data_IF_786386464448
#
_entry.id   IF_786386464448
#
_cell.length_a   1.000
_cell.length_b   1.000
_cell.length_c   1.000
_cell.angle_alpha   90.00
_cell.angle_beta   90.00
_cell.angle_gamma   90.00
#
_symmetry.space_group_name_H-M   'P 1'
#
loop_
_entity.id
_entity.type
_entity.pdbx_description
1 polymer ?
#
# COMPACT_ATOMS: atom_id res chain seq x y z
N UNK A 1 25.52 11.36 -9.03
CA UNK A 1 25.66 9.93 -9.04
C UNK A 1 24.67 9.38 -8.58
N UNK A 2 23.57 8.87 -9.32
CA UNK A 2 22.21 8.49 -8.87
C UNK A 2 22.77 7.15 -8.54
N UNK A 3 22.63 7.42 -7.13
CA UNK A 3 22.72 5.90 -6.60
C UNK A 3 21.31 5.21 -6.40
N UNK A 4 21.33 4.09 -7.34
CA UNK A 4 20.09 3.39 -7.54
C UNK A 4 20.17 2.17 -7.58
N UNK A 5 19.25 0.86 -7.21
CA UNK A 5 19.20 -0.48 -7.56
C UNK A 5 18.17 -1.04 -8.44
N UNK A 6 18.36 -1.64 -9.63
CA UNK A 6 17.67 -1.85 -10.63
C UNK A 6 16.71 -3.06 -10.09
N UNK A 7 15.60 -3.21 -9.53
CA UNK A 7 15.00 -4.89 -9.26
C UNK A 7 14.43 -5.26 -10.12
N UNK A 8 14.24 -6.49 -10.36
CA UNK A 8 12.87 -7.08 -11.65
C UNK A 8 12.42 -8.27 -10.71
N UNK A 9 11.01 -8.15 -10.53
CA UNK A 9 10.36 -9.34 -9.85
C UNK A 9 8.91 -8.46 -10.65
N UNK A 10 8.35 -10.11 -10.74
CA UNK A 10 6.78 -10.42 -11.05
C UNK A 10 6.48 -9.13 -12.74
N UNK A 11 7.63 -9.74 -13.31
CA UNK A 11 7.57 -8.67 -14.94
C UNK A 11 7.95 -7.22 -14.84
N UNK A 12 8.06 -6.69 -14.20
CA UNK A 12 8.23 -5.19 -13.76
C UNK A 12 9.65 -5.40 -13.56
N UNK A 13 10.31 -4.35 -14.20
CA UNK A 13 11.25 -3.17 -13.53
C UNK A 13 11.09 -2.30 -12.50
N UNK A 14 11.94 -2.14 -11.34
CA UNK A 14 11.73 -1.11 -10.54
C UNK A 14 12.59 -0.58 -10.17
N UNK A 15 13.27 0.61 -10.40
CA UNK A 15 14.41 1.90 -10.15
C UNK A 15 13.98 2.29 -8.67
N UNK A 16 14.86 1.33 -7.42
CA UNK A 16 14.56 1.92 -6.19
C UNK A 16 16.35 2.85 -6.03
N UNK A 17 15.56 4.36 -6.10
CA UNK A 17 16.54 5.53 -6.14
C UNK A 17 16.86 5.92 -4.17
N UNK A 18 17.47 6.64 -4.02
CA UNK A 18 18.13 7.53 -2.63
C UNK A 18 16.30 7.74 -1.74
N UNK A 19 15.47 7.94 -2.49
CA UNK A 19 14.27 8.07 -1.85
C UNK A 19 13.86 7.03 -0.82
N UNK A 20 14.04 5.63 -1.49
CA UNK A 20 13.71 4.31 -1.27
C UNK A 20 14.04 3.89 0.15
N UNK A 21 15.01 4.68 0.67
CA UNK A 21 16.01 4.83 1.53
C UNK A 21 15.76 5.27 2.90
N UNK A 22 14.64 6.38 2.29
CA UNK A 22 14.61 7.20 3.71
C UNK A 22 13.28 6.64 4.35
N UNK A 23 13.09 7.10 5.79
CA UNK A 23 12.57 6.10 6.30
C UNK A 23 10.98 7.10 6.10
N UNK A 24 9.99 5.90 6.14
CA UNK A 24 8.37 6.39 6.30
C UNK A 24 7.91 6.53 7.17
N UNK A 25 6.89 7.46 7.79
CA UNK A 25 6.01 8.08 8.69
C UNK A 25 5.68 6.45 9.72
N UNK A 26 5.54 6.89 11.07
CA UNK A 26 5.11 5.63 11.56
C UNK A 26 3.57 5.32 11.49
N UNK A 27 2.98 6.20 11.35
CA UNK A 27 1.39 6.17 10.83
C UNK A 27 1.17 7.70 11.02
N UNK A 28 0.05 7.24 9.60
CA UNK A 28 -0.44 8.64 9.07
C UNK A 28 -2.30 8.85 9.43
N UNK A 29 -2.87 9.66 10.22
CA UNK A 29 -3.99 10.03 10.16
C UNK A 29 -4.71 10.33 8.62
N UNK A 30 -5.31 9.96 8.33
CA UNK A 30 -6.46 10.50 7.17
C UNK A 30 -7.99 10.70 7.74
N UNK A 31 -7.89 11.88 7.71
CA UNK A 31 -8.82 12.41 8.62
C UNK A 31 -10.09 13.01 7.75
N UNK A 32 -9.55 13.18 6.20
CA UNK A 32 -10.52 12.99 5.16
C UNK A 32 -10.56 12.42 4.18
N UNK A 33 -10.90 11.64 3.85
CA UNK A 33 -10.41 10.09 2.70
C UNK A 33 -11.11 10.66 1.52
N UNK A 34 -11.96 11.63 1.27
CA UNK A 34 -12.80 11.78 -0.08
C UNK A 34 -11.54 12.37 -0.77
N UNK A 35 -10.62 13.56 -0.02
CA UNK A 35 -9.47 13.69 -0.20
C UNK A 35 -8.27 13.57 -0.44
N UNK A 36 -7.37 13.11 -1.43
CA UNK A 36 -5.93 12.46 -1.86
C UNK A 36 -5.22 13.24 -0.50
N UNK A 37 -4.29 11.89 0.10
CA UNK A 37 -3.54 12.17 1.20
C UNK A 37 -2.09 11.90 0.30
N UNK A 38 -1.32 13.08 0.76
CA UNK A 38 0.12 13.00 0.74
C UNK A 38 0.90 12.16 1.38
N UNK A 39 1.63 11.06 1.03
CA UNK A 39 2.50 11.06 2.50
C UNK A 39 4.15 11.20 1.59
N UNK A 40 4.69 11.65 2.53
CA UNK A 40 6.34 11.91 2.44
C UNK A 40 7.42 11.02 2.43
N UNK A 41 7.59 11.26 1.38
CA UNK A 41 8.91 10.34 0.19
C UNK A 41 8.24 8.96 -0.01
N UNK A 42 6.67 8.88 0.34
CA UNK A 42 5.85 7.77 -0.67
C UNK A 42 4.70 7.96 -1.23
N UNK A 43 4.55 9.22 -2.17
CA UNK A 43 3.59 9.61 -2.85
C UNK A 43 1.93 10.16 -2.34
N UNK A 44 1.01 9.46 -3.74
CA UNK A 44 0.21 10.23 -3.08
C UNK A 44 -0.97 9.21 -3.42
N UNK A 45 -2.09 8.81 -1.94
CA UNK A 45 -3.23 7.80 -1.89
C UNK A 45 -4.54 8.68 -2.32
N UNK A 46 -5.32 8.14 -2.71
CA UNK A 46 -6.69 8.27 -2.99
C UNK A 46 -7.51 7.28 -2.79
N UNK A 47 -8.69 7.35 -2.41
CA UNK A 47 -10.06 6.57 -2.23
C UNK A 47 -10.92 6.62 -3.37
N UNK A 48 -11.16 5.66 -4.26
CA UNK A 48 -12.60 5.34 -4.75
C UNK A 48 -13.36 4.75 -4.03
N UNK A 49 -15.43 5.04 -4.53
CA UNK A 49 -16.31 4.30 -4.54
C UNK A 49 -16.58 4.40 -3.32
N UNK A 50 -17.87 3.48 -2.09
CA UNK A 50 -18.05 3.88 -1.10
C UNK A 50 -17.22 4.19 0.62
N UNK A 51 -16.56 5.07 0.25
CA UNK A 51 -15.27 5.17 1.23
C UNK A 51 -15.73 4.70 2.71
N UNK A 52 -15.20 3.72 3.67
CA UNK A 52 -15.76 3.47 4.87
C UNK A 52 -15.72 5.25 5.37
N UNK A 53 -16.76 5.06 6.34
CA UNK A 53 -17.24 6.03 7.61
C UNK A 53 -15.87 6.00 8.69
N UNK A 54 -15.96 7.03 9.30
CA UNK A 54 -15.17 6.92 10.45
C UNK A 54 -13.31 7.41 10.59
N UNK A 55 -12.31 7.14 11.57
CA UNK A 55 -10.73 7.44 11.36
C UNK A 55 -10.23 6.66 10.52
N UNK A 56 -9.82 6.64 9.58
CA UNK A 56 -8.87 5.71 8.60
C UNK A 56 -6.97 6.49 8.96
N UNK A 57 -6.61 5.21 9.26
CA UNK A 57 -5.04 5.75 9.16
C UNK A 57 -3.94 4.85 8.37
N UNK A 58 -2.81 5.20 7.85
CA UNK A 58 -2.10 4.53 6.67
C UNK A 58 -1.06 4.18 7.44
N UNK A 59 -0.38 3.07 7.33
CA UNK A 59 0.60 2.50 8.34
C UNK A 59 1.00 1.99 7.04
N UNK A 60 2.60 1.34 7.93
CA UNK A 60 3.33 0.52 6.60
C UNK A 60 3.70 -0.81 7.65
N UNK A 61 4.29 -1.80 7.10
CA UNK A 61 4.84 -2.98 7.04
C UNK A 61 5.73 -3.33 8.89
N UNK A 62 5.15 -3.66 9.46
CA UNK A 62 5.99 -3.91 10.62
C UNK A 62 6.23 -5.53 10.76
N UNK A 63 5.57 -6.27 10.11
CA UNK A 63 5.50 -7.63 10.24
C UNK A 63 4.24 -8.51 11.37
N UNK A 64 3.74 -9.28 11.20
CA UNK A 64 2.90 -10.27 11.90
C UNK A 64 1.29 -9.61 11.64
N UNK A 65 1.53 -8.54 10.36
CA UNK A 65 -0.45 -8.22 10.24
C UNK A 65 -1.52 -9.73 9.78
N UNK A 66 -2.90 -9.22 10.09
CA UNK A 66 -3.72 -9.80 9.59
C UNK A 66 -4.83 -9.08 8.71
N UNK A 67 -5.38 -10.03 7.83
CA UNK A 67 -6.16 -9.24 7.36
C UNK A 67 -7.30 -10.02 7.12
N UNK A 68 -8.53 -9.63 7.54
CA UNK A 68 -9.78 -10.33 7.50
C UNK A 68 -10.46 -10.12 6.60
N UNK A 69 -10.45 -11.46 5.83
CA UNK A 69 -11.34 -11.30 4.13
C UNK A 69 -12.56 -11.97 4.08
N UNK A 70 -13.37 -10.97 3.57
CA UNK A 70 -14.80 -11.44 3.44
C UNK A 70 -14.89 -13.16 2.73
N UNK A 71 -16.04 -14.13 3.82
CA UNK A 71 -16.54 -15.23 3.35
C UNK A 71 -15.09 -16.09 3.17
N UNK A 72 -13.95 -15.60 3.74
CA UNK A 72 -12.57 -16.54 3.86
C UNK A 72 -11.85 -16.73 4.81
N UNK A 73 -12.85 -15.62 6.18
CA UNK A 73 -11.74 -15.66 7.70
C UNK A 73 -10.12 -14.53 7.19
N UNK A 74 -9.67 -15.23 8.28
CA UNK A 74 -8.16 -14.54 8.61
C UNK A 74 -7.64 -14.88 8.05
N UNK A 75 -6.48 -14.05 7.05
CA UNK A 75 -5.19 -14.21 6.64
C UNK A 75 -3.79 -13.61 7.04
N UNK A 76 -2.93 -14.17 7.27
CA UNK A 76 -1.46 -13.36 7.11
C UNK A 76 -1.25 -12.70 6.34
N UNK A 77 -1.12 -11.36 6.33
CA UNK A 77 -0.54 -10.44 5.22
C UNK A 77 0.35 -11.02 4.17
N UNK A 78 1.76 -11.41 5.43
CA UNK A 78 2.78 -12.47 4.64
C UNK A 78 2.29 -13.51 3.29
N UNK A 79 1.28 -14.20 3.62
CA UNK A 79 0.76 -15.05 2.85
C UNK A 79 0.52 -14.35 1.32
N UNK A 80 -0.35 -13.59 1.87
CA UNK A 80 -1.55 -12.97 1.02
C UNK A 80 -0.35 -12.38 -0.18
N UNK A 81 0.88 -11.28 0.72
CA UNK A 81 1.83 -10.87 -0.27
C UNK A 81 2.62 -11.58 -1.36
N UNK A 82 2.89 -13.06 -0.80
CA UNK A 82 3.40 -14.08 -1.21
C UNK A 82 2.60 -14.68 -1.65
N UNK A 83 1.21 -14.46 -2.61
CA UNK A 83 0.43 -15.31 -3.15
C UNK A 83 0.38 -14.30 -4.49
N UNK A 84 -0.26 -13.18 -4.06
CA UNK A 84 0.06 -11.74 -5.08
C UNK A 84 1.54 -11.42 -5.79
N UNK A 85 2.44 -12.33 -5.32
CA UNK A 85 3.59 -12.14 -6.16
C UNK A 85 4.67 -10.75 -5.82
N UNK A 86 4.13 -10.42 -4.66
CA UNK A 86 4.58 -8.95 -3.88
C UNK A 86 6.44 -8.90 -3.94
N UNK A 87 7.27 -8.10 -4.65
CA UNK A 87 8.64 -8.48 -4.51
C UNK A 87 8.97 -8.03 -2.65
N UNK A 88 9.79 -9.08 -2.01
CA UNK A 88 10.18 -8.25 -0.59
C UNK A 88 10.60 -6.63 -0.37
N UNK A 89 11.17 -6.31 -1.08
CA UNK A 89 11.50 -4.71 -0.83
C UNK A 89 10.37 -3.86 -1.19
N UNK A 90 9.44 -3.58 -2.09
CA UNK A 90 8.50 -3.33 -2.41
C UNK A 90 7.45 -3.51 -0.87
N UNK A 91 7.25 -4.43 -0.53
CA UNK A 91 6.29 -4.91 0.62
C UNK A 91 6.59 -3.99 1.94
N UNK A 92 7.25 -3.18 1.90
CA UNK A 92 7.56 -2.50 3.49
C UNK A 92 6.91 -0.86 3.24
N UNK A 93 7.16 -0.97 1.51
CA UNK A 93 6.55 1.09 1.27
C UNK A 93 4.81 1.14 0.84
N UNK A 94 4.33 -0.33 0.50
CA UNK A 94 3.00 -0.57 0.69
C UNK A 94 2.02 -0.25 1.78
N UNK A 95 1.30 0.86 1.35
CA UNK A 95 0.61 1.18 2.24
C UNK A 95 -0.27 0.53 2.80
N UNK A 96 -0.86 0.47 4.17
CA UNK A 96 -1.95 -0.29 4.76
C UNK A 96 -2.79 0.73 5.34
N UNK A 97 -4.30 0.50 4.82
CA UNK A 97 -4.87 1.56 5.08
C UNK A 97 -5.49 0.09 6.57
N UNK A 98 -5.66 1.16 7.49
CA UNK A 98 -6.14 0.92 9.08
C UNK A 98 -7.95 1.09 9.53
N UNK A 99 -9.08 1.20 9.86
CA UNK A 99 -9.85 1.25 10.97
C UNK A 99 -9.91 0.40 12.18
N UNK A 100 -9.75 1.49 13.39
CA UNK A 100 -9.72 0.65 14.39
C UNK A 100 -8.78 -0.16 14.79
N UNK A 101 -7.74 -0.13 14.64
CA UNK A 101 -7.00 -1.23 14.54
C UNK A 101 -6.63 -2.21 13.16
N UNK A 102 -7.84 -2.47 12.72
CA UNK A 102 -7.97 -3.40 12.07
C UNK A 102 -7.33 -3.09 10.49
N UNK A 103 -6.58 -4.29 9.56
CA UNK A 103 -6.35 -4.00 8.50
C UNK A 103 -7.49 -3.86 6.73
N UNK A 104 -8.00 -3.29 6.42
CA UNK A 104 -8.79 -3.25 5.98
C UNK A 104 -8.53 -3.12 3.92
N UNK A 105 -7.03 -2.45 3.72
CA UNK A 105 -6.49 -3.00 2.40
C UNK A 105 -5.26 -2.86 2.24
N UNK A 106 -4.58 -3.18 1.11
CA UNK A 106 -3.26 -3.11 0.78
C UNK A 106 -3.48 -2.20 -0.73
N UNK A 107 -2.83 -1.14 -0.61
CA UNK A 107 -2.95 -0.32 -1.84
C UNK A 107 -2.61 -1.38 -3.17
N UNK A 108 -3.53 -0.91 -4.19
CA UNK A 108 -3.06 -1.30 -5.19
C UNK A 108 -2.98 -3.04 -5.41
N UNK A 109 -3.34 -3.94 -4.51
CA UNK A 109 -3.14 -5.01 -4.84
C UNK A 109 -4.80 -5.50 -5.05
N UNK A 110 -5.43 -6.18 -6.08
CA UNK A 110 -6.42 -6.77 -6.49
C UNK A 110 -7.02 -7.54 -5.66
N UNK A 111 -8.23 -7.58 -5.17
CA UNK A 111 -8.90 -7.57 -4.52
C UNK A 111 -8.64 -7.96 -2.73
N UNK A 112 -7.48 -7.15 -2.35
CA UNK A 112 -6.90 -6.95 -0.84
C UNK A 112 -6.74 -5.10 -0.89
N UNK A 113 -7.05 -4.31 -2.18
CA UNK A 113 -7.18 -2.96 -1.84
C UNK A 113 -8.41 -2.57 -2.08
N UNK A 114 -9.85 -3.41 -0.98
CA UNK A 114 -10.69 -2.98 -0.83
C UNK A 114 -11.74 -3.63 -0.20
N UNK A 115 -13.10 -3.02 0.14
CA UNK A 115 -13.91 -4.27 0.51
C UNK A 115 -14.19 -4.97 -0.41
N UNK A 116 -14.50 -6.08 -0.68
CA UNK A 116 -15.37 -6.83 -1.15
C UNK A 116 -17.09 -6.91 -1.03
N UNK A 117 -17.29 -6.50 -0.28
CA UNK A 117 -18.63 -5.77 0.01
C UNK A 117 -18.95 -4.28 -0.47
N UNK A 118 -18.14 -3.27 -0.02
CA UNK A 118 -18.23 -2.26 -0.21
C UNK A 118 -17.94 -1.33 -1.27
N UNK A 119 -17.40 -2.08 -2.41
CA UNK A 119 -17.49 -1.54 -4.03
C UNK A 119 -15.93 0.03 -3.51
N UNK A 120 -15.28 -0.51 -2.75
CA UNK A 120 -14.02 1.12 -2.43
C UNK A 120 -12.72 0.35 -2.83
N UNK A 121 -12.00 1.41 -3.22
CA UNK A 121 -10.66 1.31 -3.24
C UNK A 121 -9.64 2.00 -3.40
N UNK A 122 -8.28 1.40 -2.59
CA UNK A 122 -7.52 1.96 -2.12
C UNK A 122 -6.33 2.22 -3.27
N UNK A 123 -6.33 3.35 -3.83
CA UNK A 123 -5.24 3.45 -4.80
C UNK A 123 -3.84 4.43 -4.21
N UNK A 124 -2.93 4.05 -4.64
CA UNK A 124 -1.67 4.69 -4.08
C UNK A 124 -0.75 4.92 -5.72
N UNK A 125 -0.69 6.19 -5.83
CA UNK A 125 0.33 6.77 -6.87
C UNK A 125 1.70 7.21 -5.90
N UNK A 126 2.85 6.00 -6.36
CA UNK A 126 4.01 6.39 -6.03
C UNK A 126 4.61 7.30 -6.82
N UNK A 127 5.32 8.31 -5.88
CA UNK A 127 6.09 9.35 -6.84
C UNK A 127 6.75 9.12 -7.97
N UNK A 128 6.49 10.05 -8.92
CA UNK A 128 6.85 10.06 -10.30
C UNK A 128 8.29 9.26 -11.14
N UNK A 129 8.98 9.17 -9.94
CA UNK A 129 10.66 8.89 -10.22
C UNK A 129 10.58 7.52 -11.11
N UNK A 130 9.34 6.54 -11.75
CA UNK A 130 10.07 5.23 -11.97
C UNK A 130 8.71 5.44 -13.24
N UNK A 131 8.77 6.24 -14.43
CA UNK A 131 8.90 5.55 -15.54
C UNK A 131 9.91 5.23 -15.94
N UNK A 132 10.12 3.69 -16.08
CA UNK A 132 11.27 3.21 -16.82
C UNK A 132 11.54 4.51 -17.98
N UNK A 133 12.24 4.74 -18.73
CA UNK A 133 13.13 4.89 -19.69
C UNK A 133 11.88 3.79 -20.91
N UNK A 134 11.62 3.92 -21.47
CA UNK A 134 10.67 3.19 -22.89
C UNK A 134 12.38 3.12 -24.12
#
# INVERSE_FOLDING_TARGET
MADGELHRAGGRIWWLSGRWLRPLPAAVAWQDPASPLAIADNGVLSLTGQIPDGPLQIRYREGGEVMALPGRGHRDLKRLLNESGVPSFVRGRLPLLYKDGQLLAVANLKGLDGDAIGDWHLHWQPLNEDQGLS
#
